data_IF_825576070742
#
_entry.id   IF_825576070742
#
_cell.length_a   1.000
_cell.length_b   1.000
_cell.length_c   1.000
_cell.angle_alpha   90.00
_cell.angle_beta   90.00
_cell.angle_gamma   90.00
#
_symmetry.space_group_name_H-M   'P 1'
#
loop_
_entity.id
_entity.type
_entity.pdbx_description
1 polymer ?
#
# COMPACT_ATOMS: atom_id res chain seq x y z
N UNK A 1 1.77 -30.99 16.22
CA UNK A 1 2.33 -30.40 14.48
C UNK A 1 2.44 -28.81 15.34
N UNK A 2 3.13 -28.25 16.09
CA UNK A 2 3.44 -26.97 16.08
C UNK A 2 3.19 -25.95 14.55
N UNK A 3 2.49 -25.71 14.39
CA UNK A 3 1.97 -24.60 13.11
C UNK A 3 3.77 -23.85 13.30
N UNK A 4 4.24 -23.50 12.67
CA UNK A 4 5.58 -22.36 12.56
C UNK A 4 4.96 -21.09 12.97
N UNK A 5 5.24 -19.90 13.14
CA UNK A 5 4.61 -18.56 13.76
C UNK A 5 5.12 -17.82 12.23
N UNK A 6 4.05 -17.26 11.34
CA UNK A 6 4.48 -16.87 10.13
C UNK A 6 3.54 -15.60 10.76
N UNK A 7 4.41 -14.37 10.49
CA UNK A 7 3.89 -13.36 10.71
C UNK A 7 3.11 -12.65 9.73
N UNK A 8 3.32 -12.63 8.37
CA UNK A 8 2.36 -12.10 7.52
C UNK A 8 1.26 -12.50 7.53
N UNK A 9 1.05 -14.33 7.93
CA UNK A 9 -0.25 -14.37 8.46
C UNK A 9 -1.02 -13.90 9.61
N UNK A 10 -0.52 -14.14 10.01
CA UNK A 10 -0.99 -14.19 11.67
C UNK A 10 -1.45 -12.19 12.02
N UNK A 11 -0.09 -11.52 10.99
CA UNK A 11 -0.65 -10.47 11.84
C UNK A 11 -1.03 -8.94 10.24
N UNK A 12 -1.04 -9.88 9.62
CA UNK A 12 -1.23 -9.29 8.41
C UNK A 12 -2.51 -9.96 7.62
N UNK A 13 -2.74 -10.95 7.62
CA UNK A 13 -3.76 -11.93 7.48
C UNK A 13 -3.73 -12.40 5.89
N UNK A 14 -2.23 -12.29 5.31
CA UNK A 14 -1.73 -12.95 4.06
C UNK A 14 -1.41 -14.51 4.03
N UNK A 15 -2.01 -14.92 3.37
CA UNK A 15 -1.75 -16.82 3.48
C UNK A 15 -0.38 -17.26 2.71
N UNK A 16 -0.43 -18.21 2.68
CA UNK A 16 1.04 -18.39 2.19
C UNK A 16 1.28 -18.62 0.55
N UNK A 17 -0.09 -18.49 0.10
CA UNK A 17 -0.34 -18.62 -1.48
C UNK A 17 0.03 -17.37 -1.89
N UNK A 18 -0.09 -16.61 -1.30
CA UNK A 18 -0.28 -14.88 -1.47
C UNK A 18 1.45 -14.81 -1.01
N UNK A 19 2.25 -15.62 -0.73
CA UNK A 19 3.58 -14.95 -0.31
C UNK A 19 4.83 -15.56 -1.18
N UNK A 20 6.20 -14.65 -1.94
CA UNK A 20 6.11 -13.15 -0.63
C UNK A 20 4.98 -12.41 -1.04
N UNK A 21 4.51 -11.20 -0.16
CA UNK A 21 3.61 -10.48 -0.58
C UNK A 21 4.38 -9.21 -1.13
N UNK A 22 3.38 -8.65 -2.63
CA UNK A 22 3.74 -6.84 -3.33
C UNK A 22 2.97 -5.98 -2.42
N UNK A 23 3.80 -4.96 -2.47
CA UNK A 23 3.75 -4.15 -1.85
C UNK A 23 2.44 -3.40 -1.36
N UNK A 24 1.43 -3.57 -2.48
CA UNK A 24 -0.15 -3.17 -1.83
C UNK A 24 -0.69 -4.34 -1.34
N UNK A 25 -0.36 -5.81 -1.29
CA UNK A 25 -0.95 -6.82 0.06
C UNK A 25 0.22 -6.43 1.57
N UNK A 26 1.46 -5.89 1.27
CA UNK A 26 2.00 -5.94 2.41
C UNK A 26 1.08 -4.61 3.20
N UNK A 27 0.16 -3.44 2.28
CA UNK A 27 -0.87 -2.04 2.79
C UNK A 27 -1.70 -2.83 3.08
N UNK A 28 -2.54 -4.18 2.34
CA UNK A 28 -3.95 -4.66 2.54
C UNK A 28 -4.97 -3.51 1.85
N UNK A 29 -4.08 -3.22 0.70
CA UNK A 29 -4.98 -2.47 -0.56
C UNK A 29 -5.03 -3.46 -1.60
N UNK A 30 -5.93 -2.74 -2.70
CA UNK A 30 -5.98 -3.35 -4.03
C UNK A 30 -5.10 -3.25 -4.94
N UNK A 31 -4.75 -3.90 -5.75
CA UNK A 31 -3.67 -3.87 -6.87
C UNK A 31 -4.17 -2.59 -7.81
N UNK A 32 -2.73 -1.49 -7.96
CA UNK A 32 -2.61 -0.17 -8.69
C UNK A 32 -3.86 0.37 -7.88
N UNK A 33 -3.88 0.71 -6.71
CA UNK A 33 -4.58 1.81 -6.24
C UNK A 33 -4.40 3.18 -6.21
N UNK A 34 -4.70 4.31 -6.67
CA UNK A 34 -4.47 5.31 -7.05
C UNK A 34 -4.38 6.53 -6.36
N UNK A 35 -5.56 6.39 -5.61
CA UNK A 35 -5.52 7.66 -4.37
C UNK A 35 -4.42 7.45 -3.36
N UNK A 36 -3.33 8.74 -3.48
CA UNK A 36 -2.54 8.67 -2.58
C UNK A 36 -3.29 8.94 -0.52
N UNK A 37 -4.10 9.02 -0.99
CA UNK A 37 -5.16 9.20 0.62
C UNK A 37 -5.42 8.10 1.04
N UNK A 38 -5.95 7.24 0.08
CA UNK A 38 -6.10 5.68 0.45
C UNK A 38 -4.86 5.10 0.78
N UNK A 39 -3.84 5.12 0.01
CA UNK A 39 -2.19 4.38 0.51
C UNK A 39 -1.92 4.72 1.66
N UNK A 40 -1.66 6.39 1.78
CA UNK A 40 -1.60 6.84 3.37
C UNK A 40 -2.22 6.51 4.74
N UNK A 41 -3.38 5.93 4.53
CA UNK A 41 -4.14 5.66 5.55
C UNK A 41 -4.10 4.35 6.14
N UNK A 42 -3.79 3.24 4.45
CA UNK A 42 -3.58 1.99 4.85
C UNK A 42 -2.37 1.64 5.47
N UNK A 43 -1.45 2.56 5.18
CA UNK A 43 -0.17 1.90 5.52
C UNK A 43 0.09 2.90 6.97
N UNK A 44 -0.82 3.66 7.27
CA UNK A 44 -1.12 3.94 8.85
C UNK A 44 -1.70 2.76 9.50
N UNK A 45 -2.57 2.57 8.87
CA UNK A 45 -3.37 1.25 9.90
C UNK A 45 -2.17 0.00 10.35
N UNK A 46 -1.54 -0.41 9.34
CA UNK A 46 -1.13 -1.26 9.02
C UNK A 46 0.74 -1.41 9.88
N UNK A 47 0.96 -0.41 9.98
CA UNK A 47 2.12 0.25 10.84
C UNK A 47 1.64 0.02 12.12
N UNK A 48 0.50 0.87 12.16
CA UNK A 48 0.26 0.74 14.27
C UNK A 48 -0.50 -0.54 14.50
N UNK A 49 -1.02 -1.48 13.68
CA UNK A 49 -1.40 -2.57 13.72
C UNK A 49 -0.01 -3.48 14.29
N UNK A 50 0.78 -3.44 13.61
CA UNK A 50 1.90 -4.08 13.72
C UNK A 50 3.46 -3.47 14.46
N UNK A 51 3.25 -2.51 15.37
CA UNK A 51 3.74 -1.71 16.36
C UNK A 51 3.36 -2.28 17.81
N UNK A 52 1.50 -2.91 17.63
CA UNK A 52 1.27 -3.60 19.14
C UNK A 52 2.45 -4.70 19.21
N UNK A 53 3.17 -5.48 18.47
CA UNK A 53 3.96 -6.47 19.03
C UNK A 53 5.25 -6.19 19.19
N UNK A 54 5.77 -4.49 19.05
CA UNK A 54 7.28 -4.42 19.65
C UNK A 54 7.53 -4.78 20.66
N UNK A 55 6.75 -4.91 22.00
CA UNK A 55 7.01 -5.80 23.04
C UNK A 55 6.92 -6.71 23.34
N UNK A 56 6.91 -7.65 22.44
CA UNK A 56 7.00 -8.76 22.63
C UNK A 56 7.83 -9.96 22.25
N UNK A 57 7.70 -11.25 22.20
CA UNK A 57 8.84 -12.17 21.75
C UNK A 57 9.30 -12.49 20.22
N UNK A 58 8.23 -11.52 19.61
CA UNK A 58 8.37 -11.26 17.96
C UNK A 58 9.11 -9.96 17.71
N UNK A 59 9.39 -9.35 19.02
CA UNK A 59 9.65 -7.92 18.55
C UNK A 59 11.04 -7.33 17.53
N UNK A 60 11.54 -8.27 17.37
CA UNK A 60 12.70 -8.21 16.24
C UNK A 60 11.91 -8.50 14.64
N UNK A 61 11.21 -9.11 15.05
CA UNK A 61 9.88 -9.74 13.45
C UNK A 61 9.02 -8.65 12.87
N UNK A 62 8.65 -7.77 14.19
CA UNK A 62 7.81 -6.12 13.97
C UNK A 62 8.85 -5.49 13.46
N UNK A 63 9.99 -5.70 14.17
CA UNK A 63 10.61 -4.01 13.33
C UNK A 63 10.75 -4.43 11.77
N UNK A 64 11.05 -5.44 11.49
CA UNK A 64 11.37 -6.32 9.97
C UNK A 64 10.41 -5.80 9.24
N UNK A 65 8.95 -6.58 9.65
CA UNK A 65 7.84 -5.99 9.12
C UNK A 65 7.51 -4.18 9.07
N UNK A 66 8.00 -3.31 9.89
CA UNK A 66 8.00 -1.95 10.14
C UNK A 66 8.69 -1.65 9.24
N UNK A 67 9.58 -2.29 8.66
CA UNK A 67 10.50 -1.74 7.47
C UNK A 67 10.45 -1.75 6.50
N UNK A 68 9.56 -3.08 6.02
CA UNK A 68 8.73 -3.33 4.51
C UNK A 68 7.51 -2.78 4.73
N UNK A 69 6.58 -2.12 5.64
CA UNK A 69 5.50 -1.36 5.18
C UNK A 69 5.89 -0.11 5.11
N UNK A 70 7.48 0.77 5.73
CA UNK A 70 7.48 1.91 5.45
C UNK A 70 7.84 1.56 3.92
N UNK A 71 9.06 1.19 3.40
CA UNK A 71 9.15 0.70 2.06
C UNK A 71 8.06 0.54 1.14
N UNK A 72 6.95 0.46 1.60
CA UNK A 72 5.92 0.00 0.67
C UNK A 72 4.86 1.36 0.48
N UNK A 73 4.57 1.62 1.48
CA UNK A 73 4.26 3.56 1.85
C UNK A 73 5.54 4.39 0.78
N UNK A 74 6.57 4.07 0.79
CA UNK A 74 7.56 5.50 0.18
C UNK A 74 7.94 5.13 -1.37
N UNK A 75 7.71 3.81 -1.39
CA UNK A 75 7.36 3.68 -3.40
C UNK A 75 5.85 3.46 -3.89
N UNK A 76 4.75 3.18 -3.22
CA UNK A 76 3.60 3.94 -3.71
C UNK A 76 2.87 5.24 -3.54
N UNK A 77 2.98 6.05 -2.64
CA UNK A 77 3.19 7.06 -2.65
C UNK A 77 3.85 8.55 -3.18
N UNK A 78 4.98 8.21 -3.94
CA UNK A 78 6.02 9.00 -4.42
C UNK A 78 5.79 8.36 -6.24
N UNK A 79 4.96 9.46 -7.16
CA UNK A 79 4.27 8.72 -8.48
C UNK A 79 5.55 7.89 -9.17
N UNK A 80 6.86 8.38 -9.17
CA UNK A 80 7.72 8.03 -9.95
C UNK A 80 8.02 6.61 -10.17
N UNK A 81 8.26 6.72 -8.57
CA UNK A 81 8.89 4.73 -8.01
C UNK A 81 7.09 4.23 -8.22
N UNK A 82 5.88 4.46 -8.19
CA UNK A 82 5.16 4.02 -7.69
C UNK A 82 5.01 3.12 -9.45
N UNK A 83 4.83 4.28 -10.57
CA UNK A 83 4.63 4.10 -11.89
C UNK A 83 5.78 3.09 -12.72
N UNK A 84 7.27 2.91 -11.72
CA UNK A 84 8.03 2.25 -12.54
C UNK A 84 7.85 0.86 -11.54
N UNK A 85 7.57 0.89 -10.41
CA UNK A 85 6.75 -0.87 -9.56
C UNK A 85 5.99 -1.22 -10.12
N UNK A 86 5.13 -0.38 -11.15
CA UNK A 86 3.26 -1.00 -11.37
C UNK A 86 3.78 -1.47 -12.80
N UNK A 87 4.81 -0.83 -13.70
CA UNK A 87 4.83 -1.50 -14.74
C UNK A 87 5.46 -2.82 -14.47
N UNK A 88 6.72 -2.73 -13.68
CA UNK A 88 7.34 -3.95 -13.31
C UNK A 88 6.22 -5.32 -12.75
N UNK A 89 5.48 -4.88 -11.94
CA UNK A 89 4.07 -6.06 -11.58
C UNK A 89 3.34 -6.19 -12.35
N UNK A 90 3.04 -5.49 -13.32
CA UNK A 90 1.99 -6.05 -14.42
C UNK A 90 3.27 -7.05 -15.24
N UNK A 91 4.28 -7.15 -15.51
CA UNK A 91 4.92 -8.04 -16.33
C UNK A 91 4.93 -9.69 -15.03
N UNK A 92 5.11 -9.24 -14.04
CA UNK A 92 5.27 -10.46 -13.22
C UNK A 92 3.94 -11.17 -13.25
N UNK A 93 2.76 -10.68 -13.25
CA UNK A 93 1.09 -10.92 -12.68
C UNK A 93 0.93 -11.16 -13.87
N UNK A 94 0.72 -10.92 -14.96
CA UNK A 94 0.27 -11.04 -16.20
C UNK A 94 1.95 -11.08 -17.28
N UNK A 95 2.46 -12.51 -17.21
CA UNK A 95 3.49 -12.73 -18.12
C UNK A 95 3.08 -13.23 -19.57
N UNK A 96 2.22 -12.32 -20.16
CA UNK A 96 2.10 -12.42 -21.48
C UNK A 96 2.91 -13.43 -22.55
N UNK A 97 2.64 -14.37 -22.52
CA UNK A 97 3.79 -15.25 -23.96
C UNK A 97 3.81 -13.97 -25.29
N UNK A 98 4.92 -13.51 -25.11
CA UNK A 98 5.30 -12.89 -26.38
C UNK A 98 4.30 -13.63 -27.33
N UNK A 99 3.95 -13.40 -28.07
CA UNK A 99 2.88 -14.28 -28.91
C UNK A 99 3.91 -14.05 -30.21
N UNK A 100 4.79 -14.99 -30.81
CA UNK A 100 5.76 -15.32 -31.63
C UNK A 100 4.19 -15.36 -32.85
N UNK A 101 3.21 -14.31 -33.05
CA UNK A 101 2.53 -14.41 -34.21
C UNK A 101 3.46 -13.14 -34.72
N UNK A 102 4.03 -13.74 -35.86
CA UNK A 102 4.36 -12.47 -36.91
C UNK A 102 3.63 -11.80 -37.29
N UNK A 103 3.73 -10.23 -37.43
CA UNK A 103 2.74 -9.33 -38.37
C UNK A 103 2.09 -10.01 -39.22
N UNK A 104 0.71 -9.50 -40.05
CA UNK A 104 0.26 -9.93 -40.95
C UNK A 104 0.84 -8.66 -42.01
N UNK A 105 1.99 -8.88 -42.36
CA UNK A 105 2.15 -8.46 -43.84
C UNK A 105 1.79 -8.68 -44.87
N UNK A 106 0.65 -7.99 -45.07
CA UNK A 106 0.42 -7.74 -46.42
C UNK A 106 -0.54 -6.60 -46.49
N UNK A 107 -0.05 -5.13 -46.47
CA UNK A 107 -1.00 -4.52 -47.57
C UNK A 107 -0.90 -4.49 -48.80
N UNK A 108 -2.33 -4.83 -49.52
CA UNK A 108 -2.50 -4.62 -50.64
C UNK A 108 -3.77 -5.52 -50.74
N UNK A 109 -5.11 -4.22 -51.20
CA UNK A 109 -6.65 -4.37 -51.79
C UNK A 109 -7.37 -4.83 -50.66
N UNK A 110 -8.14 -3.39 -50.20
CA UNK A 110 -9.06 -3.02 -51.17
C UNK A 110 -9.76 -1.17 -50.64
N UNK A 111 -9.28 -0.57 -51.13
CA UNK A 111 -9.75 0.69 -51.67
C UNK A 111 -11.41 1.23 -51.61
N UNK A 112 -11.73 2.37 -51.02
CA UNK A 112 -13.01 2.82 -52.00
C UNK A 112 -14.70 2.57 -51.02
N UNK A 113 -14.60 3.46 -49.92
CA UNK A 113 -15.50 4.68 -50.11
C UNK A 113 -16.90 4.24 -50.08
N UNK A 114 -18.26 5.15 -49.09
CA UNK A 114 -19.32 4.79 -48.60
C UNK A 114 -20.49 4.49 -49.47
N UNK A 115 -21.40 3.67 -48.93
CA UNK A 115 -23.08 4.16 -49.63
C UNK A 115 -23.80 4.30 -48.75
N UNK A 116 -24.13 5.71 -48.48
CA UNK A 116 -25.46 5.99 -48.08
C UNK A 116 -26.77 5.53 -48.77
N UNK A 117 -27.29 5.07 -47.97
CA UNK A 117 -28.88 4.83 -48.11
C UNK A 117 -29.84 5.16 -47.12
N UNK A 118 -31.16 6.49 -47.13
CA UNK A 118 -31.51 6.90 -46.02
C UNK A 118 -32.97 6.14 -45.92
N UNK A 119 -33.47 6.40 -44.56
CA UNK A 119 -35.29 6.50 -44.64
C UNK A 119 -36.08 5.34 -44.74
N UNK A 120 -36.45 4.95 -43.38
CA UNK A 120 -37.91 4.52 -43.63
C UNK A 120 -38.04 4.30 -41.50
N UNK A 121 -38.59 5.61 -41.59
CA UNK A 121 -39.41 6.07 -40.51
C UNK A 121 -40.58 5.31 -40.68
N UNK A 122 -41.17 4.51 -39.61
CA UNK A 122 -42.40 4.16 -39.10
C UNK A 122 -42.65 4.34 -37.32
N UNK A 123 -43.63 5.38 -37.47
CA UNK A 123 -44.53 5.42 -36.40
C UNK A 123 -45.22 4.35 -35.52
N UNK A 124 -44.79 4.74 -34.51
CA UNK A 124 -45.26 4.65 -33.30
C UNK A 124 -46.47 3.30 -32.57
N UNK A 125 -47.27 3.02 -31.38
CA UNK A 125 -47.37 4.12 -30.30
C UNK A 125 -46.90 3.12 -29.38
N UNK A 126 -46.71 3.95 -28.20
CA UNK A 126 -47.02 3.66 -26.33
C UNK A 126 -47.38 2.85 -26.21
N UNK A 127 -46.48 2.01 -25.35
CA UNK A 127 -47.36 1.24 -24.57
C UNK A 127 -46.68 1.68 -22.98
N UNK A 128 -47.39 2.35 -22.09
CA UNK A 128 -47.39 2.80 -20.57
C UNK A 128 -45.79 2.35 -20.19
N UNK A 129 -45.48 3.14 -19.09
CA UNK A 129 -44.31 2.72 -17.99
C UNK A 129 -45.40 2.14 -16.98
N UNK A 130 -44.89 0.51 -16.60
CA UNK A 130 -45.44 -0.20 -15.43
C UNK A 130 -45.30 0.51 -14.38
N UNK A 131 -45.51 1.07 -13.78
CA UNK A 131 -45.65 1.94 -12.54
C UNK A 131 -44.96 0.67 -11.42
N UNK A 132 -44.33 0.66 -10.90
CA UNK A 132 -43.93 -0.41 -9.87
C UNK A 132 -43.89 0.24 -8.36
N UNK A 133 -45.22 0.34 -7.63
CA UNK A 133 -45.78 0.32 -6.16
C UNK A 133 -44.60 0.76 -5.88
N UNK A 134 -44.16 1.53 -5.63
CA UNK A 134 -43.15 2.12 -4.12
C UNK A 134 -43.83 1.55 -3.10
N UNK A 135 -43.25 0.42 -2.71
CA UNK A 135 -43.83 0.26 -0.88
C UNK A 135 -42.91 1.41 -0.28
N UNK A 136 -43.98 2.62 -0.05
CA UNK A 136 -43.17 3.31 0.86
C UNK A 136 -43.39 2.49 2.87
N UNK A 137 -42.37 2.18 3.07
CA UNK A 137 -42.29 1.68 4.29
C UNK A 137 -42.41 2.84 5.06
N UNK A 138 -43.43 3.36 5.80
CA UNK A 138 -43.85 4.39 6.71
C UNK A 138 -42.40 4.22 7.74
N UNK A 139 -41.82 5.70 7.73
CA UNK A 139 -40.32 5.81 8.60
C UNK A 139 -41.39 6.35 9.94
N UNK A 140 -40.86 5.50 11.23
CA UNK A 140 -41.22 5.53 12.28
C UNK A 140 -40.10 6.67 13.21
N UNK A 141 -41.11 7.88 13.29
CA UNK A 141 -40.63 8.92 14.52
C UNK A 141 -39.19 8.89 14.85
N UNK A 142 -39.06 10.14 14.09
CA UNK A 142 -37.71 10.68 14.32
C UNK A 142 -37.60 11.22 16.22
N UNK A 143 -36.47 10.42 17.03
CA UNK A 143 -36.90 10.41 18.24
C UNK A 143 -36.46 11.84 18.42
N UNK A 144 -37.58 12.55 19.44
CA UNK A 144 -36.87 14.35 19.42
C UNK A 144 -35.64 14.61 20.34
N UNK A 145 -35.27 15.37 20.08
CA UNK A 145 -33.39 16.02 20.99
C UNK A 145 -33.31 15.75 22.28
N UNK A 146 -32.65 15.33 23.34
CA UNK A 146 -32.21 15.03 24.46
C UNK A 146 -32.68 16.32 25.20
N UNK A 147 -33.26 16.76 26.34
CA UNK A 147 -33.34 18.05 26.52
C UNK A 147 -31.86 18.55 27.19
N UNK A 148 -31.49 19.59 26.83
CA UNK A 148 -30.57 20.47 26.97
C UNK A 148 -30.24 20.78 28.44
N UNK A 149 -29.10 19.77 28.66
CA UNK A 149 -28.00 19.78 29.98
C UNK A 149 -28.38 21.00 30.52
N UNK A 150 -28.74 21.58 31.06
CA UNK A 150 -28.36 23.03 31.85
C UNK A 150 -27.30 23.19 32.07
N UNK A 151 -26.24 23.74 31.87
CA UNK A 151 -24.87 24.84 32.30
C UNK A 151 -24.99 24.62 33.81
N UNK A 152 -24.63 23.70 34.18
CA UNK A 152 -24.61 24.26 35.70
C UNK A 152 -22.64 23.86 35.98
N UNK A 153 -22.37 25.38 36.68
CA UNK A 153 -21.40 26.18 36.83
C UNK A 153 -20.29 25.30 38.11
N UNK A 154 -19.30 24.83 37.38
CA UNK A 154 -18.19 24.60 38.62
C UNK A 154 -17.96 24.87 40.03
N UNK A 155 -17.42 23.63 40.50
CA UNK A 155 -16.07 24.29 41.90
C UNK A 155 -14.62 23.84 41.22
N UNK A 156 -13.77 24.41 41.34
CA UNK A 156 -12.53 24.70 41.12
C UNK A 156 -11.91 23.68 42.65
N UNK A 157 -10.96 22.74 42.39
CA UNK A 157 -9.96 22.34 43.64
C UNK A 157 -9.04 23.65 43.33
N UNK A 158 -8.35 23.95 44.23
CA UNK A 158 -7.24 24.88 44.65
C UNK A 158 -5.88 23.98 44.09
N UNK A 159 -4.61 24.31 43.79
CA UNK A 159 -3.96 24.66 43.95
C UNK A 159 -2.47 23.53 44.70
N UNK A 160 -1.73 22.73 44.43
CA UNK A 160 -0.95 23.01 45.21
C UNK A 160 0.69 22.18 44.00
N UNK A 161 0.98 23.33 43.74
CA UNK A 161 2.50 23.48 43.23
C UNK A 161 3.61 23.27 44.32
N UNK A 162 4.41 21.71 43.98
CA UNK A 162 5.49 21.40 44.54
C UNK A 162 6.61 21.12 43.18
N UNK A 163 6.97 22.52 42.84
CA UNK A 163 8.45 22.28 42.36
C UNK A 163 9.35 21.31 43.42
N UNK A 164 9.90 20.57 42.57
CA UNK A 164 11.45 19.75 43.30
C UNK A 164 11.98 19.82 41.90
N UNK A 165 12.62 20.77 42.08
CA UNK A 165 14.40 20.69 41.06
C UNK A 165 15.11 19.53 42.43
N UNK A 166 15.62 18.58 41.13
CA UNK A 166 17.04 17.79 41.34
C UNK A 166 17.51 17.49 39.73
N UNK A 167 18.18 18.34 39.17
CA UNK A 167 20.03 18.81 39.39
C UNK A 167 20.10 17.05 39.63
N UNK A 168 20.67 16.67 38.55
CA UNK A 168 22.17 16.01 38.34
C UNK A 168 22.63 15.08 37.14
N UNK A 169 23.67 16.11 36.23
CA UNK A 169 24.37 15.65 35.57
C UNK A 169 24.37 14.42 35.13
N UNK A 170 24.48 14.02 33.51
CA UNK A 170 25.28 12.86 33.04
C UNK A 170 25.19 13.51 31.24
N UNK A 171 26.38 13.65 31.50
CA UNK A 171 27.54 14.08 30.16
C UNK A 171 27.55 12.91 29.72
N UNK A 172 27.71 13.27 27.99
CA UNK A 172 28.56 12.14 27.32
C UNK A 172 28.08 11.64 26.32
N UNK A 173 28.22 11.29 25.16
CA UNK A 173 28.87 11.68 23.80
C UNK A 173 28.36 11.45 22.38
N UNK A 174 28.34 11.66 21.81
CA UNK A 174 27.72 11.64 20.24
C UNK A 174 28.64 10.53 19.73
N UNK A 175 28.05 9.96 18.58
CA UNK A 175 29.32 8.65 17.51
C UNK A 175 28.95 7.73 17.79
N UNK A 176 28.41 6.88 17.70
CA UNK A 176 28.10 5.36 17.30
C UNK A 176 27.55 5.34 15.30
N UNK A 177 28.61 5.99 14.73
CA UNK A 177 28.85 6.07 13.18
C UNK A 177 29.60 5.53 12.70
N UNK A 178 30.48 5.21 12.99
CA UNK A 178 32.10 4.92 12.65
C UNK A 178 32.59 3.15 12.62
N UNK A 179 31.77 2.07 13.19
CA UNK A 179 31.89 1.28 13.46
C UNK A 179 31.74 0.05 12.68
N UNK A 180 30.00 1.25 11.63
CA UNK A 180 29.65 0.15 10.57
C UNK A 180 30.53 0.27 9.17
N UNK A 181 31.14 1.21 9.59
CA UNK A 181 31.68 1.88 7.88
C UNK A 181 32.56 1.01 7.39
N UNK A 182 33.73 0.64 8.55
CA UNK A 182 35.16 -0.27 8.38
C UNK A 182 34.70 -1.81 7.81
N UNK A 183 33.25 -2.23 7.68
CA UNK A 183 32.72 -3.60 7.69
C UNK A 183 32.97 -3.34 6.00
N UNK A 184 31.87 -2.75 5.42
CA UNK A 184 31.17 -2.43 4.12
C UNK A 184 32.39 -2.26 3.35
N UNK A 185 33.84 -1.33 3.71
CA UNK A 185 34.70 -1.39 3.19
C UNK A 185 35.55 -2.53 2.40
N UNK A 186 35.66 -3.44 3.51
CA UNK A 186 36.51 -4.89 3.23
C UNK A 186 35.54 -5.15 2.73
N UNK A 187 34.12 -5.59 2.39
CA UNK A 187 33.29 -6.47 1.92
C UNK A 187 33.10 -5.99 0.13
N UNK A 188 32.92 -4.82 -0.18
CA UNK A 188 33.01 -3.83 -1.25
C UNK A 188 34.37 -3.95 -1.59
N UNK A 189 35.69 -4.05 -0.92
CA UNK A 189 36.84 -3.80 -1.85
C UNK A 189 37.12 -5.45 -2.49
N UNK A 190 37.15 -6.57 -1.77
CA UNK A 190 37.12 -7.68 -2.12
C UNK A 190 36.33 -7.87 -3.51
N UNK A 191 34.45 -7.85 -3.39
CA UNK A 191 33.66 -8.00 -4.52
C UNK A 191 34.49 -7.62 -5.81
N UNK A 192 34.84 -6.10 -5.53
CA UNK A 192 35.36 -5.09 -7.24
C UNK A 192 36.90 -5.67 -7.43
N UNK A 193 37.66 -6.48 -6.70
CA UNK A 193 39.11 -7.15 -6.94
C UNK A 193 38.61 -8.57 -7.80
N UNK A 194 37.38 -8.98 -7.14
CA UNK A 194 37.24 -10.07 -7.96
C UNK A 194 36.26 -9.88 -9.32
N UNK A 195 35.87 -9.12 -9.04
CA UNK A 195 35.25 -8.97 -10.36
C UNK A 195 36.33 -8.43 -11.60
N UNK A 196 37.05 -7.41 -11.07
CA UNK A 196 38.15 -7.28 -12.27
C UNK A 196 39.25 -8.35 -12.67
N UNK A 197 39.21 -9.38 -11.50
CA UNK A 197 40.17 -10.42 -11.72
C UNK A 197 39.55 -11.23 -12.96
N UNK A 198 38.04 -11.48 -12.86
CA UNK A 198 36.71 -12.69 -13.83
C UNK A 198 37.52 -11.57 -15.19
N UNK A 199 37.02 -10.44 -15.08
CA UNK A 199 37.23 -9.78 -16.42
C UNK A 199 38.49 -9.95 -16.84
N UNK A 200 40.06 -9.73 -16.29
CA UNK A 200 41.27 -10.17 -16.69
C UNK A 200 41.38 -11.41 -17.39
N UNK A 201 40.70 -12.49 -16.55
CA UNK A 201 40.63 -13.96 -17.31
C UNK A 201 40.08 -14.02 -18.76
N UNK A 202 38.83 -13.14 -18.72
CA UNK A 202 38.36 -13.68 -19.53
C UNK A 202 38.80 -12.96 -21.38
N UNK A 203 39.72 -12.03 -20.75
CA UNK A 203 40.42 -11.16 -21.97
C UNK A 203 42.01 -11.75 -22.51
N UNK A 204 42.45 -13.27 -21.74
CA UNK A 204 43.41 -13.48 -21.83
C UNK A 204 43.96 -14.88 -22.63
#
# INVERSE_FOLDING_TARGET
MSEEFNPYRVWLGIPLDEQPPNHYRLLGLALFEQDPVVIENAADRQMAHVRTFQSGPNAATSQQILNELSEARLCLLKTDTKESYDAQLQIQIDPEPVSDNPPPEDLSAYSAAPVAQPVAEHSAPIAEPVQQPVSQTPIPGTPPPPPTATVNSIPKPTIRTRSRRSAVSGRHQSNSGIGILLIFSLIFGVAALLIVLLFLMEKS
#
